data_IF_518949818980
#
_entry.id   IF_518949818980
#
_cell.length_a   1.000
_cell.length_b   1.000
_cell.length_c   1.000
_cell.angle_alpha   90.00
_cell.angle_beta   90.00
_cell.angle_gamma   90.00
#
_symmetry.space_group_name_H-M   'P 1'
#
loop_
_entity.id
_entity.type
_entity.pdbx_description
1 polymer ?
#
# COMPACT_ATOMS: atom_id res chain seq x y z
N UNK A 1 -22.28 3.34 -23.14
CA UNK A 1 -21.19 2.78 -22.36
C UNK A 1 -20.36 3.42 -22.51
N UNK A 2 -19.63 3.79 -20.84
CA UNK A 2 -18.17 4.46 -20.80
C UNK A 2 -17.36 3.32 -20.61
N UNK A 3 -16.08 3.42 -21.00
CA UNK A 3 -14.94 2.51 -20.90
C UNK A 3 -13.49 3.50 -20.67
N UNK A 4 -13.33 3.27 -19.59
CA UNK A 4 -12.12 4.02 -19.15
C UNK A 4 -10.74 2.60 -18.86
N UNK A 5 -9.36 3.06 -19.67
CA UNK A 5 -8.58 1.91 -19.39
C UNK A 5 -7.56 1.82 -18.20
N UNK A 6 -8.13 1.42 -17.58
CA UNK A 6 -7.89 1.12 -16.01
C UNK A 6 -7.32 2.27 -15.09
N UNK A 7 -7.28 3.45 -15.84
CA UNK A 7 -7.18 4.75 -15.03
C UNK A 7 -8.26 5.14 -13.97
N UNK A 8 -8.66 4.60 -13.28
CA UNK A 8 -9.70 4.70 -12.17
C UNK A 8 -9.19 5.31 -10.94
N UNK A 9 -7.81 5.06 -10.81
CA UNK A 9 -6.94 5.48 -10.05
C UNK A 9 -5.76 4.69 -10.29
N UNK A 10 -4.42 5.96 -9.79
CA UNK A 10 -3.21 5.45 -9.98
C UNK A 10 -2.59 5.58 -8.99
N UNK A 11 -1.43 4.76 -8.44
CA UNK A 11 -0.75 4.93 -7.16
C UNK A 11 0.38 6.40 -7.53
N UNK A 12 0.59 7.35 -6.51
CA UNK A 12 1.43 8.22 -6.83
C UNK A 12 2.37 7.68 -5.89
N UNK A 13 3.52 7.72 -6.90
CA UNK A 13 5.31 7.07 -6.32
C UNK A 13 5.36 7.86 -5.16
N UNK A 14 5.64 9.48 -4.88
CA UNK A 14 6.21 9.87 -4.15
C UNK A 14 5.37 9.19 -2.69
N UNK A 15 4.03 9.71 -2.61
CA UNK A 15 3.51 9.15 -0.96
C UNK A 15 3.60 7.58 -1.09
N UNK A 16 3.80 6.83 -1.81
CA UNK A 16 3.66 5.26 -1.90
C UNK A 16 4.96 4.96 -1.22
N UNK A 17 6.03 5.60 -1.84
CA UNK A 17 7.21 5.72 -1.54
C UNK A 17 7.36 5.93 0.31
N UNK A 18 6.80 6.96 0.79
CA UNK A 18 6.67 7.57 1.61
C UNK A 18 6.73 6.51 3.16
N UNK A 19 5.33 5.91 2.35
CA UNK A 19 4.63 4.58 3.50
C UNK A 19 5.24 3.88 3.17
N UNK A 20 6.11 3.24 2.21
CA UNK A 20 7.35 2.05 1.96
C UNK A 20 8.16 2.04 3.77
N UNK A 21 8.81 3.47 3.37
CA UNK A 21 9.65 3.34 4.15
C UNK A 21 9.38 3.77 5.52
N UNK A 22 8.06 4.11 5.52
CA UNK A 22 7.62 3.95 7.10
C UNK A 22 7.30 2.81 7.70
N UNK A 23 6.78 1.76 7.15
CA UNK A 23 6.58 0.63 7.02
C UNK A 23 8.17 -0.22 7.38
N UNK A 24 9.20 0.22 6.93
CA UNK A 24 10.60 -0.43 7.08
C UNK A 24 10.91 -0.04 8.32
N UNK A 25 10.68 1.34 9.10
CA UNK A 25 10.88 2.33 9.93
C UNK A 25 10.60 1.23 10.64
N UNK A 26 8.77 1.09 10.95
CA UNK A 26 8.11 0.35 11.84
C UNK A 26 8.93 -1.04 12.49
N UNK A 27 8.72 -1.84 11.35
CA UNK A 27 9.77 -3.44 10.74
C UNK A 27 10.58 -4.01 12.14
N UNK A 28 11.45 -2.66 11.30
CA UNK A 28 13.13 -2.31 12.31
C UNK A 28 13.16 -1.67 13.29
N UNK A 29 11.94 -1.43 14.45
CA UNK A 29 12.13 -1.28 15.42
C UNK A 29 10.84 -2.21 16.24
N UNK A 30 10.71 -2.99 15.81
CA UNK A 30 9.94 -4.58 16.65
C UNK A 30 8.53 -3.99 16.35
N UNK A 31 7.86 -2.95 15.20
CA UNK A 31 6.48 -2.68 15.60
C UNK A 31 6.28 -3.32 14.32
N UNK A 32 4.87 -3.80 14.10
CA UNK A 32 4.09 -3.94 13.20
C UNK A 32 4.34 -3.34 11.86
N UNK A 33 3.99 -3.31 10.72
CA UNK A 33 3.60 -2.70 9.73
C UNK A 33 1.90 -2.38 9.41
N UNK A 34 2.01 -1.00 8.93
CA UNK A 34 0.60 -0.53 8.97
C UNK A 34 0.09 -1.41 7.64
N UNK A 35 -1.39 -1.87 7.25
CA UNK A 35 -1.36 -2.03 6.16
C UNK A 35 -1.30 -3.46 6.03
N UNK A 36 -0.92 -4.26 7.14
CA UNK A 36 -1.35 -5.80 6.39
C UNK A 36 -2.39 -6.46 6.32
N UNK A 37 -1.92 -7.21 5.17
CA UNK A 37 -3.46 -8.12 4.23
C UNK A 37 -3.39 -9.76 5.22
N UNK A 38 -4.62 -9.72 5.47
CA UNK A 38 -5.24 -11.23 6.17
C UNK A 38 -5.60 -11.89 4.85
N UNK A 39 -4.44 -12.86 4.88
CA UNK A 39 -4.05 -13.65 3.85
C UNK A 39 -5.53 -15.13 3.84
N UNK A 40 -6.49 -14.81 5.06
CA UNK A 40 -7.13 -16.04 5.20
C UNK A 40 -8.49 -15.48 4.05
N UNK A 41 -8.33 -13.80 4.00
CA UNK A 41 -9.32 -12.74 3.09
C UNK A 41 -9.43 -12.84 2.15
N UNK A 42 -8.30 -13.15 1.18
CA UNK A 42 -7.76 -12.90 0.20
C UNK A 42 -8.07 -11.55 -0.39
N UNK A 43 -7.92 -10.88 0.46
CA UNK A 43 -7.87 -8.91 -0.02
C UNK A 43 -7.40 -7.93 1.82
#
# INVERSE_FOLDING_TARGET
>A
IILTPHVASVTQPATAAQAVIDNIKRHRAGLDPIGLVDRSRGY
#
